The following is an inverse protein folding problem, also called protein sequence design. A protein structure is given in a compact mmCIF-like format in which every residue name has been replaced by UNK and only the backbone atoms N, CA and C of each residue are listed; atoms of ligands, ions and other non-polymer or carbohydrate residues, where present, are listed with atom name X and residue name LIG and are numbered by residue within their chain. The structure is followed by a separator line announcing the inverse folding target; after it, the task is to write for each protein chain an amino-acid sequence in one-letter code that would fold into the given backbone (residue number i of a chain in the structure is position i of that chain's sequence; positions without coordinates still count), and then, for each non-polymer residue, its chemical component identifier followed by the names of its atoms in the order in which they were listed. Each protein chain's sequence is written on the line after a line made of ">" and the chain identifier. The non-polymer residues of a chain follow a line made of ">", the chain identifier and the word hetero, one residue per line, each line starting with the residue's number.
data_IF_116605307937
#
_entry.id   IF_116605307937
#
_cell.length_a   1.000
_cell.length_b   1.000
_cell.length_c   1.000
_cell.angle_alpha   90.00
_cell.angle_beta   90.00
_cell.angle_gamma   90.00
#
_symmetry.space_group_name_H-M   'P 1'
#
loop_
_entity.id
_entity.type
_entity.pdbx_description
1 polymer ?
#
# COMPACT_ATOMS: atom_id res chain seq x y z
N UNK A 1 -3.97 6.82 -2.52
CA UNK A 1 -5.66 6.62 -2.76
C UNK A 1 -6.42 6.24 -2.16
N UNK A 2 -7.75 6.49 -1.17
CA UNK A 2 -8.76 5.68 -0.81
C UNK A 2 -10.17 5.68 -1.65
N UNK A 3 -10.47 4.42 -2.43
CA UNK A 3 -11.65 4.08 -3.35
C UNK A 3 -12.64 3.71 -2.37
N UNK A 4 -11.99 2.70 -1.25
CA UNK A 4 -12.96 1.88 -0.49
C UNK A 4 -13.67 3.06 0.42
N UNK A 5 -14.37 2.50 1.56
CA UNK A 5 -15.23 3.21 2.75
C UNK A 5 -14.09 3.67 3.45
N UNK A 6 -13.93 4.69 3.77
CA UNK A 6 -13.05 5.31 5.11
C UNK A 6 -13.81 4.76 6.36
N UNK A 7 -12.64 4.29 6.92
CA UNK A 7 -13.08 3.87 8.25
C UNK A 7 -13.37 4.26 9.89
N UNK A 8 -13.19 5.68 9.39
CA UNK A 8 -13.65 6.90 10.04
C UNK A 8 -15.19 7.23 10.16
N UNK A 9 -16.05 6.89 8.89
CA UNK A 9 -17.57 6.60 8.90
C UNK A 9 -17.63 6.61 10.41
N UNK A 10 -18.99 7.57 10.46
CA UNK A 10 -19.75 7.27 11.84
C UNK A 10 -19.31 8.54 12.78
N UNK A 11 -19.51 7.68 14.27
CA UNK A 11 -19.57 8.72 15.77
C UNK A 11 -17.87 8.54 15.96
N UNK A 12 -17.57 9.91 15.91
CA UNK A 12 -15.72 9.54 16.53
C UNK A 12 -15.52 9.44 17.81
N UNK A 13 -14.63 9.07 17.91
CA UNK A 13 -14.03 8.17 19.18
C UNK A 13 -12.71 9.53 19.66
N UNK A 14 -13.31 10.15 20.24
CA UNK A 14 -12.14 11.70 20.38
C UNK A 14 -11.17 11.34 21.01
N UNK A 15 -11.08 9.96 21.88
CA UNK A 15 -10.15 9.73 23.00
C UNK A 15 -9.08 8.93 21.88
N UNK A 16 -9.62 8.67 20.85
CA UNK A 16 -8.35 8.40 19.73
C UNK A 16 -7.85 9.13 18.93
N UNK A 17 -8.37 10.63 18.28
CA UNK A 17 -7.80 11.27 17.71
C UNK A 17 -9.13 12.23 17.73
N UNK A 18 -8.73 13.41 16.49
CA UNK A 18 -9.44 14.18 16.27
C UNK A 18 -10.39 13.66 15.25
N UNK A 19 -12.22 14.89 14.79
CA UNK A 19 -12.86 14.08 13.62
C UNK A 19 -12.53 14.26 12.43
N UNK A 20 -11.43 15.06 12.30
CA UNK A 20 -10.91 15.60 10.84
C UNK A 20 -9.22 15.30 10.76
N UNK A 21 -8.85 14.18 10.32
CA UNK A 21 -7.13 13.91 10.84
C UNK A 21 -6.88 14.53 9.20
N UNK A 22 -5.46 15.25 9.80
CA UNK A 22 -4.56 15.45 8.69
C UNK A 22 -4.14 14.69 7.92
N UNK A 23 -4.14 14.18 6.35
CA UNK A 23 -3.63 13.83 5.26
C UNK A 23 -2.94 14.37 4.49
N UNK A 24 -2.06 15.51 4.96
CA UNK A 24 -1.12 15.84 3.97
C UNK A 24 0.30 15.00 3.73
N UNK A 25 0.67 14.23 5.01
CA UNK A 25 1.62 13.42 4.81
C UNK A 25 1.19 11.73 5.78
N UNK A 26 0.23 10.88 4.69
CA UNK A 26 -0.02 9.66 5.12
C UNK A 26 1.16 8.79 5.48
N UNK A 27 1.97 8.81 4.68
CA UNK A 27 3.54 7.81 4.87
C UNK A 27 4.58 9.15 5.28
N UNK A 28 5.32 8.68 6.79
CA UNK A 28 6.53 9.01 6.92
C UNK A 28 7.12 9.41 5.73
N UNK A 29 7.83 10.57 5.73
CA UNK A 29 9.31 10.74 4.30
C UNK A 29 10.27 10.52 5.22
N UNK A 30 10.68 10.26 6.36
CA UNK A 30 12.23 9.91 7.06
C UNK A 30 11.89 8.31 7.04
N UNK A 31 10.74 7.81 7.31
CA UNK A 31 10.57 6.28 7.23
C UNK A 31 10.79 5.54 5.75
N UNK A 32 10.58 6.11 4.84
CA UNK A 32 10.21 6.13 3.15
C UNK A 32 12.30 6.37 2.74
N UNK A 33 12.34 7.69 3.55
CA UNK A 33 14.09 8.02 3.08
C UNK A 33 14.98 6.56 3.47
N UNK A 34 14.65 6.08 4.84
CA UNK A 34 15.52 5.00 5.38
C UNK A 34 15.23 3.46 4.93
N UNK A 35 14.04 3.44 3.86
CA UNK A 35 13.83 1.93 3.78
C UNK A 35 14.61 2.53 2.41
N UNK A 36 14.24 3.34 1.47
CA UNK A 36 15.32 3.20 -0.12
C UNK A 36 17.25 3.38 0.16
N UNK A 37 17.40 3.73 1.38
CA UNK A 37 18.78 3.39 2.05
C UNK A 37 19.11 2.34 1.93
N UNK A 38 17.54 1.05 2.69
CA UNK A 38 18.30 -0.19 3.25
C UNK A 38 18.06 -1.12 1.89
N UNK A 39 17.34 -0.63 1.44
CA UNK A 39 16.63 -1.11 -0.08
C UNK A 39 18.23 -0.95 -1.21
N UNK A 40 18.70 -0.20 -1.32
CA UNK A 40 19.91 0.30 -1.95
C UNK A 40 21.33 -0.18 -1.61
N UNK A 41 21.63 -0.22 -0.14
CA UNK A 41 22.16 -1.02 0.15
C UNK A 41 22.28 -2.50 0.55
N UNK A 42 21.12 -3.38 0.24
CA UNK A 42 21.07 -4.43 0.05
C UNK A 42 20.94 -4.70 -0.95
N UNK A 43 20.62 -4.08 -2.06
CA UNK A 43 20.63 -4.25 -3.78
C UNK A 43 19.54 -5.01 -3.71
N UNK A 44 18.01 -4.46 -3.03
CA UNK A 44 17.03 -5.40 -3.70
C UNK A 44 16.34 -3.60 -4.45
N UNK A 45 15.85 -4.53 -5.86
CA UNK A 45 14.76 -3.51 -6.19
C UNK A 45 13.75 -3.32 -5.65
N UNK A 46 13.00 -2.28 -5.88
CA UNK A 46 12.39 -1.51 -5.38
C UNK A 46 11.32 -0.29 -6.30
N UNK A 47 10.25 0.50 -6.10
CA UNK A 47 10.06 1.55 -6.55
C UNK A 47 9.06 2.13 -5.46
N UNK A 48 8.82 3.66 -5.42
CA UNK A 48 7.82 4.46 -5.29
C UNK A 48 6.72 4.60 -5.98
N UNK A 49 5.67 4.76 -5.61
CA UNK A 49 4.57 5.44 -6.69
C UNK A 49 3.19 5.29 -5.41
N UNK A 50 1.68 5.24 -6.07
CA UNK A 50 0.69 5.47 -5.18
C UNK A 50 0.26 4.12 -5.13
N UNK A 51 -0.27 4.19 -4.33
CA UNK A 51 -1.32 3.03 -3.78
C UNK A 51 -2.73 3.72 -3.93
N UNK A 52 -3.81 2.55 -4.53
CA UNK A 52 -4.54 3.10 -4.33
C UNK A 52 -5.46 1.72 -3.89
N UNK A 53 -6.84 1.72 -2.64
CA UNK A 53 -7.26 0.35 -2.65
C UNK A 53 -8.71 0.98 -2.97
N UNK A 54 -8.81 -0.40 -2.90
CA UNK A 54 -10.60 -0.53 -3.73
C UNK A 54 -11.10 -1.77 -2.72
N UNK A 55 -12.37 -1.79 -3.10
CA UNK A 55 -12.77 -2.63 -1.92
C UNK A 55 -13.22 -4.07 -2.19
N UNK A 56 -12.86 -4.28 -3.47
CA UNK A 56 -12.63 -6.07 -4.03
C UNK A 56 -14.42 -6.60 -3.83
N UNK A 57 -14.08 -7.65 -3.39
CA UNK A 57 -12.98 -8.82 -3.62
C UNK A 57 -12.97 -9.52 -4.93
N UNK A 58 -13.42 -8.51 -6.16
CA UNK A 58 -12.89 -9.14 -7.20
C UNK A 58 -11.78 -8.53 -7.55
N UNK A 59 -10.63 -9.28 -8.65
CA UNK A 59 -10.01 -8.51 -9.08
C UNK A 59 -10.51 -7.50 -9.95
N UNK A 60 -9.51 -6.52 -10.55
CA UNK A 60 -9.87 -5.50 -11.83
C UNK A 60 -10.24 -5.92 -12.96
N UNK A 61 -11.16 -5.15 -13.39
CA UNK A 61 -11.60 -5.40 -15.36
C UNK A 61 -10.17 -4.73 -15.47
N UNK A 62 -9.72 -5.04 -16.43
CA UNK A 62 -8.76 -4.25 -17.80
C UNK A 62 -8.81 -2.56 -17.71
N UNK A 63 -10.63 -2.41 -17.68
CA UNK A 63 -11.22 -1.11 -18.06
C UNK A 63 -10.80 -0.30 -16.28
N UNK A 64 -11.06 -1.19 -15.18
CA UNK A 64 -10.86 -0.45 -14.25
C UNK A 64 -9.15 -0.33 -13.71
N UNK A 65 -8.08 -0.84 -14.23
CA UNK A 65 -6.38 -0.92 -14.16
C UNK A 65 -6.01 0.52 -14.92
N UNK A 66 -6.99 0.69 -16.23
CA UNK A 66 -6.91 1.88 -17.32
C UNK A 66 -7.41 3.53 -16.31
N UNK A 67 -8.52 3.18 -15.72
CA UNK A 67 -9.20 4.21 -14.78
C UNK A 67 -8.09 4.63 -13.44
N UNK A 68 -7.61 3.55 -12.55
CA UNK A 68 -6.80 3.36 -11.88
C UNK A 68 -5.82 4.39 -12.11
N UNK A 69 -4.85 3.80 -13.19
CA UNK A 69 -3.87 4.45 -14.05
C UNK A 69 -3.95 5.96 -13.51
N UNK A 70 -5.45 6.71 -14.81
CA UNK A 70 -5.22 7.82 -14.83
C UNK A 70 -5.90 8.68 -13.78
N UNK A 71 -6.47 8.18 -13.02
CA UNK A 71 -6.20 8.89 -11.39
C UNK A 71 -4.91 8.98 -10.39
N UNK A 72 -3.98 8.52 -11.51
CA UNK A 72 -2.31 8.52 -10.65
C UNK A 72 -2.15 7.09 -9.89
N UNK A 73 -2.48 6.32 -10.10
CA UNK A 73 -2.45 4.71 -9.34
C UNK A 73 -1.17 4.16 -9.97
N UNK A 74 -0.30 3.74 -9.55
CA UNK A 74 0.78 2.91 -9.36
C UNK A 74 0.51 1.18 -8.88
N UNK A 75 -0.18 1.22 -8.22
CA UNK A 75 -0.55 0.05 -7.56
C UNK A 75 -1.41 -0.37 -7.09
N UNK A 76 -2.56 -1.08 -6.92
CA UNK A 76 -3.77 -1.42 -6.11
C UNK A 76 -3.85 -2.80 -5.61
N UNK A 77 -4.98 -2.80 -4.42
CA UNK A 77 -5.28 -3.50 -3.64
C UNK A 77 -6.33 -3.27 -2.95
N UNK A 78 -7.12 -4.45 -1.93
CA UNK A 78 -7.66 -4.21 -0.53
C UNK A 78 -7.50 -3.43 0.52
N UNK A 79 -6.30 -3.36 0.61
CA UNK A 79 -5.81 -3.14 2.13
C UNK A 79 -4.94 -2.11 2.19
N UNK A 80 -4.46 -1.65 3.19
CA UNK A 80 -2.90 -0.37 3.38
C UNK A 80 -3.64 0.98 3.76
N UNK A 81 -4.64 1.59 3.31
CA UNK A 81 -5.15 2.73 3.23
C UNK A 81 -6.31 2.85 4.72
N UNK A 82 -7.15 1.84 4.64
CA UNK A 82 -7.83 1.73 6.15
C UNK A 82 -7.07 1.77 7.33
N UNK A 83 -6.01 0.85 7.18
CA UNK A 83 -5.12 0.90 8.34
C UNK A 83 -4.40 2.35 8.49
N UNK A 84 -3.54 3.05 7.78
CA UNK A 84 -3.22 4.33 7.75
C UNK A 84 -4.12 5.22 8.36
N UNK A 85 -5.53 5.57 7.46
CA UNK A 85 -6.94 6.18 8.19
C UNK A 85 -7.01 6.37 9.43
N UNK A 86 -6.80 5.27 10.43
CA UNK A 86 -6.65 4.74 11.02
C UNK A 86 -5.80 5.30 12.19
N UNK A 87 -4.38 4.78 11.80
CA UNK A 87 -3.05 4.92 12.51
C UNK A 87 -3.14 6.54 12.22
N UNK A 88 -3.21 7.43 11.02
CA UNK A 88 -3.14 8.79 11.01
C UNK A 88 -4.39 9.21 12.23
N UNK A 89 -5.05 9.43 12.13
CA UNK A 89 -6.60 9.45 13.07
C UNK A 89 -5.44 9.28 14.52
N UNK A 90 -5.00 8.70 14.81
CA UNK A 90 -4.34 8.44 16.45
C UNK A 90 -2.94 8.78 16.30
N UNK A 91 -2.89 9.70 15.52
CA UNK A 91 -1.23 10.57 15.05
C UNK A 91 0.12 9.28 15.12
N UNK A 92 -0.26 8.25 14.85
CA UNK A 92 0.97 7.63 14.28
C UNK A 92 1.78 7.45 13.26
N UNK A 93 2.58 7.83 12.98
CA UNK A 93 3.89 7.09 12.28
C UNK A 93 3.42 6.26 11.09
N UNK A 94 3.18 6.12 9.60
CA UNK A 94 3.01 5.10 8.90
C UNK A 94 3.86 5.05 8.15
N UNK A 95 4.36 3.79 7.73
CA UNK A 95 5.26 3.33 6.71
C UNK A 95 4.71 2.08 5.82
N UNK A 96 4.56 2.16 4.66
CA UNK A 96 3.72 0.61 3.77
C UNK A 96 4.60 0.32 2.38
N UNK A 97 4.47 -1.27 2.47
CA UNK A 97 5.65 -1.38 1.37
C UNK A 97 4.90 -2.72 1.11
N UNK A 98 4.56 -2.58 -0.55
CA UNK A 98 4.02 -3.52 -1.28
C UNK A 98 4.49 -4.55 -2.36
N UNK A 99 4.44 -5.95 -2.50
CA UNK A 99 4.58 -6.87 -2.74
C UNK A 99 3.73 -6.92 -4.25
N UNK A 100 4.12 -6.75 -5.67
CA UNK A 100 3.87 -6.32 -6.72
C UNK A 100 3.59 -7.66 -7.31
N UNK A 101 2.29 -8.63 -7.33
CA UNK A 101 2.33 -9.84 -7.61
C UNK A 101 1.99 -9.87 -8.84
N UNK A 102 1.50 -9.90 -9.85
CA UNK A 102 0.91 -9.17 -10.92
C UNK A 102 0.65 -7.96 -11.46
N UNK A 103 0.73 -7.81 -12.93
CA UNK A 103 0.70 -6.43 -13.87
C UNK A 103 -0.77 -6.07 -14.64
N UNK A 104 -1.55 -5.19 -13.86
CA UNK A 104 -2.29 -4.47 -14.67
C UNK A 104 -2.54 -3.76 -15.92
N UNK A 105 -1.19 -3.89 -16.55
CA UNK A 105 -1.31 -3.08 -17.73
C UNK A 105 -1.60 -3.89 -19.30
N UNK A 106 -2.38 -2.98 -19.75
CA UNK A 106 -2.87 -2.92 -20.81
C UNK A 106 -2.08 -3.86 -22.00
N UNK A 107 -2.60 -4.82 -22.36
CA UNK A 107 -2.19 -6.12 -23.17
C UNK A 107 -0.83 -7.24 -22.16
N UNK A 108 -1.18 -6.59 -21.12
CA UNK A 108 -0.03 -7.91 -20.05
C UNK A 108 -1.04 -8.32 -19.02
N UNK A 109 -2.42 -8.21 -18.97
CA UNK A 109 -3.15 -8.74 -17.89
C UNK A 109 -3.29 -10.50 -18.15
N UNK A 110 -2.79 -10.74 -17.02
CA UNK A 110 -3.18 -12.62 -17.13
C UNK A 110 -4.03 -12.67 -16.02
N UNK A 111 -4.67 -14.26 -16.68
CA UNK A 111 -5.48 -14.67 -15.38
C UNK A 111 -5.06 -15.01 -14.26
N UNK A 112 -4.39 -15.23 -13.02
CA UNK A 112 -4.15 -15.08 -11.88
C UNK A 112 -4.61 -16.17 -11.08
N UNK A 113 -3.81 -16.71 -10.68
CA UNK A 113 -4.54 -17.65 -9.32
C UNK A 113 -4.39 -17.10 -7.67
N UNK A 114 -4.76 -17.27 -7.12
CA UNK A 114 -4.46 -16.86 -5.40
C UNK A 114 -3.17 -17.93 -4.88
N UNK A 115 -3.06 -19.08 -5.09
CA UNK A 115 -1.16 -20.19 -5.44
C UNK A 115 -0.57 -18.94 -5.79
N UNK A 116 -0.58 -18.28 -7.27
CA UNK A 116 0.37 -17.66 -7.88
C UNK A 116 0.32 -16.14 -6.89
N UNK A 117 -0.16 -15.52 -6.57
CA UNK A 117 -0.35 -14.48 -5.34
C UNK A 117 0.71 -14.82 -4.34
N UNK A 118 0.10 -15.91 -3.88
CA UNK A 118 0.93 -16.22 -2.62
C UNK A 118 2.55 -16.54 -2.80
N UNK A 119 2.84 -17.40 -4.08
CA UNK A 119 4.11 -17.73 -4.80
C UNK A 119 5.05 -16.51 -4.32
N UNK A 120 4.46 -15.67 -5.45
CA UNK A 120 4.92 -14.26 -5.54
C UNK A 120 5.07 -13.37 -4.19
N UNK A 121 4.72 -13.22 -3.56
CA UNK A 121 4.68 -13.13 -2.07
C UNK A 121 5.63 -13.76 -1.42
N UNK A 122 5.97 -14.82 -1.63
CA UNK A 122 7.28 -15.69 -0.61
C UNK A 122 8.22 -15.37 -1.11
N UNK A 123 8.59 -15.47 -2.54
CA UNK A 123 10.02 -14.76 -2.64
C UNK A 123 10.00 -13.87 -2.43
N UNK A 124 9.47 -12.47 -2.24
CA UNK A 124 9.65 -11.29 -2.14
C UNK A 124 9.94 -11.27 -0.38
N UNK A 125 9.43 -12.12 0.27
CA UNK A 125 9.48 -12.46 1.61
C UNK A 125 10.48 -12.03 2.85
N UNK A 126 11.65 -12.80 2.34
CA UNK A 126 13.45 -12.55 2.55
C UNK A 126 13.39 -10.71 2.26
N UNK A 127 13.30 -10.42 1.25
CA UNK A 127 13.77 -8.83 1.22
C UNK A 127 12.83 -8.36 2.03
N UNK A 128 11.47 -8.75 2.46
CA UNK A 128 10.71 -7.59 3.44
C UNK A 128 11.12 -8.11 4.52
N UNK A 129 11.20 -8.82 5.33
CA UNK A 129 12.21 -9.49 6.34
C UNK A 129 13.55 -8.27 6.85
N UNK A 130 14.27 -8.26 5.25
CA UNK A 130 15.45 -7.54 5.73
C UNK A 130 15.02 -6.19 5.94
N UNK A 131 14.04 -5.30 5.17
CA UNK A 131 13.59 -4.58 5.66
C UNK A 131 13.06 -3.87 7.26
N UNK A 132 12.47 -4.79 6.89
CA UNK A 132 11.51 -4.45 8.61
C UNK A 132 12.38 -4.29 9.95
N UNK A 133 13.41 -5.40 9.82
CA UNK A 133 14.32 -5.46 10.72
C UNK A 133 14.86 -4.72 10.57
N UNK A 134 15.84 -3.66 9.91
CA UNK A 134 16.87 -2.93 9.58
C UNK A 134 16.25 -1.36 9.83
N UNK A 135 14.51 -1.00 9.50
CA UNK A 135 13.91 -0.18 10.02
C UNK A 135 13.44 0.09 11.48
N UNK A 136 13.53 -1.34 12.11
CA UNK A 136 13.01 -1.38 13.37
C UNK A 136 14.48 -0.86 14.56
N UNK A 137 15.17 -1.45 13.80
CA UNK A 137 17.19 -1.58 14.61
C UNK A 137 17.23 -0.09 14.83
#
# INVERSE_FOLDING_TARGET
>A
INLAPSPLIGKNISELGTRFPDMSEPYSKEMIESAERIFNESKICFHKGTYVCVTGPNLETPAEYKFLKIIGGDAVGMSTVPEVIVARHMNMQCFAVSVITDLGIEGKIEKVTHEEIQQAAKKAQPNLITLIKKIID
#
